data_IF_471572792869
#
_entry.id   IF_471572792869
#
_cell.length_a   1.000
_cell.length_b   1.000
_cell.length_c   1.000
_cell.angle_alpha   90.00
_cell.angle_beta   90.00
_cell.angle_gamma   90.00
#
_symmetry.space_group_name_H-M   'P 1'
#
loop_
_entity.id
_entity.type
_entity.pdbx_description
1 polymer ?
#
# COMPACT_ATOMS: atom_id res chain seq x y z
N UNK A 1 0.91 -5.71 -10.05
CA UNK A 1 1.11 -4.08 -9.24
C UNK A 1 1.71 -3.21 -9.68
N UNK A 2 0.72 -2.34 -9.82
CA UNK A 2 0.42 -1.00 -10.01
C UNK A 2 1.58 0.33 -8.97
N UNK A 3 2.28 0.36 -9.30
CA UNK A 3 3.34 1.28 -8.40
C UNK A 3 3.38 2.93 -9.47
N UNK A 4 3.41 3.94 -8.32
CA UNK A 4 3.58 5.25 -8.63
C UNK A 4 4.50 5.62 -7.98
N UNK A 5 5.72 6.48 -8.57
CA UNK A 5 6.72 7.20 -7.77
C UNK A 5 7.16 6.55 -7.48
N UNK A 6 8.20 7.19 -6.22
CA UNK A 6 9.12 6.30 -5.28
C UNK A 6 8.46 5.64 -4.34
N UNK A 7 8.73 4.12 -3.41
CA UNK A 7 8.43 3.44 -3.14
C UNK A 7 9.17 3.19 -1.87
N UNK A 8 9.51 3.02 -0.86
CA UNK A 8 9.83 2.92 0.57
C UNK A 8 9.99 1.40 1.12
N UNK A 9 10.70 0.44 1.16
CA UNK A 9 10.41 -1.11 1.52
C UNK A 9 11.04 -0.40 2.84
N UNK A 10 10.50 -0.88 3.91
CA UNK A 10 11.28 -0.63 5.71
C UNK A 10 12.26 -2.07 5.32
N UNK A 11 13.49 -2.22 6.37
CA UNK A 11 14.52 -3.55 6.09
C UNK A 11 13.77 -4.47 6.76
N UNK A 12 12.59 -4.49 7.63
CA UNK A 12 11.76 -4.74 8.35
C UNK A 12 11.18 -5.76 7.39
N UNK A 13 10.47 -5.14 6.53
CA UNK A 13 9.27 -5.45 5.42
C UNK A 13 10.21 -6.28 4.37
N UNK A 14 11.57 -6.69 4.12
CA UNK A 14 12.20 -7.00 3.23
C UNK A 14 11.33 -8.15 2.38
N UNK A 15 10.66 -9.11 3.18
CA UNK A 15 10.32 -10.24 2.67
C UNK A 15 8.61 -10.13 2.02
N UNK A 16 8.34 -9.02 2.49
CA UNK A 16 6.46 -8.43 2.58
C UNK A 16 6.23 -7.58 0.92
N UNK A 17 4.67 -8.96 1.01
CA UNK A 17 3.72 -8.40 -0.51
C UNK A 17 4.18 -6.81 -0.46
N UNK A 18 4.50 -6.08 -0.93
CA UNK A 18 4.43 -4.43 -1.28
C UNK A 18 2.74 -3.93 -1.70
N UNK A 19 1.76 -3.42 -1.02
CA UNK A 19 0.75 -3.46 -1.79
C UNK A 19 0.53 -1.73 -1.26
N UNK A 20 0.30 -0.65 -2.48
CA UNK A 20 0.49 0.46 -2.13
C UNK A 20 -0.73 1.06 -2.15
N UNK A 21 -1.84 1.49 -1.19
CA UNK A 21 -2.78 2.09 -1.43
C UNK A 21 -2.80 3.38 -1.52
N UNK A 22 -2.07 3.99 -0.69
CA UNK A 22 -2.15 5.40 -0.75
C UNK A 22 -1.09 6.19 -1.70
N UNK A 23 -1.22 7.14 -1.77
CA UNK A 23 -0.18 7.82 -2.61
C UNK A 23 0.53 9.00 -1.52
N UNK A 24 1.61 9.30 -1.28
CA UNK A 24 2.17 10.12 -0.25
C UNK A 24 1.59 10.09 0.99
N UNK A 25 1.63 11.32 1.97
CA UNK A 25 1.43 11.61 3.41
C UNK A 25 0.09 12.67 3.43
N UNK A 26 -0.50 11.66 4.11
CA UNK A 26 -1.59 12.93 4.86
C UNK A 26 -1.38 13.93 5.62
N UNK A 27 -0.10 13.65 6.21
CA UNK A 27 0.37 14.97 6.75
C UNK A 27 0.93 16.01 5.97
N UNK A 28 2.24 15.20 5.31
CA UNK A 28 3.12 16.01 4.63
C UNK A 28 3.53 17.69 5.00
N UNK A 29 4.20 17.91 6.41
CA UNK A 29 4.66 18.86 6.93
C UNK A 29 5.42 18.42 7.85
N UNK A 30 6.30 17.64 7.57
CA UNK A 30 7.12 16.98 8.74
C UNK A 30 8.35 17.61 8.00
N UNK A 31 9.25 18.31 8.85
CA UNK A 31 10.51 19.23 8.74
C UNK A 31 11.51 18.59 7.93
N UNK A 32 11.49 17.25 8.56
CA UNK A 32 12.78 15.78 8.17
C UNK A 32 12.22 15.02 7.35
N UNK A 33 11.35 15.12 6.95
CA UNK A 33 10.44 14.00 5.68
C UNK A 33 11.21 14.63 4.15
N UNK A 34 11.84 14.07 3.88
CA UNK A 34 12.10 14.33 2.35
C UNK A 34 11.71 13.29 1.57
N UNK A 35 10.79 12.23 1.63
CA UNK A 35 10.34 11.02 0.52
C UNK A 35 9.10 11.93 0.42
N UNK A 36 7.80 12.34 0.45
CA UNK A 36 6.80 12.84 0.01
C UNK A 36 6.59 14.23 0.53
N UNK A 37 7.50 15.01 -0.04
CA UNK A 37 7.85 16.05 0.04
C UNK A 37 7.46 16.85 -1.58
N UNK A 38 6.26 17.60 -1.63
CA UNK A 38 5.90 17.79 -3.30
C UNK A 38 4.64 16.67 -3.93
N UNK A 39 4.62 15.21 -3.24
CA UNK A 39 3.59 14.36 -3.61
C UNK A 39 2.41 14.95 -2.62
N UNK A 40 1.04 14.78 -3.77
CA UNK A 40 0.01 15.37 -3.13
C UNK A 40 -0.33 13.98 -2.62
N UNK A 41 -1.42 14.10 -1.36
CA UNK A 41 -2.23 12.55 -0.87
C UNK A 41 -2.69 12.31 -2.12
N UNK A 42 -3.43 11.01 -2.49
CA UNK A 42 -3.61 10.22 -3.02
C UNK A 42 -4.45 8.98 -2.36
N UNK A 43 -6.01 8.20 -2.46
CA UNK A 43 -5.82 6.99 -1.82
C UNK A 43 -5.82 6.31 -3.61
N UNK A 44 -5.35 5.27 -3.44
CA UNK A 44 -5.59 4.47 -5.07
C UNK A 44 -7.37 4.45 -5.33
N UNK A 45 -7.42 3.91 -6.55
CA UNK A 45 -8.78 3.67 -6.65
C UNK A 45 -8.65 1.77 -6.17
N UNK A 46 -9.80 1.41 -6.17
CA UNK A 46 -10.11 0.35 -5.01
C UNK A 46 -10.03 -0.86 -6.56
N UNK A 47 -10.64 -0.54 -7.70
CA UNK A 47 -10.27 -1.20 -8.84
C UNK A 47 -8.74 -1.60 -8.80
N UNK A 48 -7.74 -0.56 -8.77
CA UNK A 48 -6.22 -0.83 -9.04
C UNK A 48 -5.73 -1.54 -8.19
N UNK A 49 -6.19 -1.42 -6.74
CA UNK A 49 -6.06 -2.40 -5.46
C UNK A 49 -5.97 -3.39 -5.82
N UNK A 50 -7.19 -3.51 -5.87
CA UNK A 50 -8.25 -5.42 -6.58
C UNK A 50 -7.24 -6.04 -7.29
N UNK A 51 -6.95 -5.30 -8.41
CA UNK A 51 -6.00 -5.89 -9.48
C UNK A 51 -4.45 -6.30 -9.16
N UNK A 52 -4.06 -5.59 -8.03
CA UNK A 52 -2.90 -5.56 -7.58
C UNK A 52 -3.06 -7.17 -6.31
N UNK A 53 -3.68 -6.80 -6.10
CA UNK A 53 -3.96 -8.29 -5.26
C UNK A 53 -4.23 -9.41 -5.78
N UNK A 54 -4.82 -9.40 -6.78
CA UNK A 54 -5.01 -10.75 -7.79
C UNK A 54 -3.53 -10.76 -8.17
N UNK A 55 -3.02 -10.26 -8.97
CA UNK A 55 -1.26 -10.52 -9.00
C UNK A 55 -0.67 -10.56 -8.12
N UNK A 56 -0.75 -10.37 -6.71
CA UNK A 56 -0.10 -10.84 -5.50
C UNK A 56 -0.04 -12.12 -5.47
N UNK A 57 -1.61 -12.73 -5.64
CA UNK A 57 -1.65 -14.29 -5.53
C UNK A 57 -1.34 -14.90 -6.35
N UNK A 58 -1.06 -14.86 -7.48
CA UNK A 58 -0.62 -15.30 -8.41
C UNK A 58 0.64 -15.42 -8.54
N UNK A 59 1.68 -14.66 -8.26
CA UNK A 59 2.85 -13.89 -8.28
C UNK A 59 4.07 -14.14 -7.00
N UNK A 60 3.21 -13.61 -5.49
CA UNK A 60 3.83 -13.78 -4.60
C UNK A 60 3.67 -14.78 -3.03
N UNK A 61 3.81 -15.39 -4.14
CA UNK A 61 3.70 -17.39 -3.63
C UNK A 61 4.15 -17.59 -2.52
N UNK A 62 5.32 -16.90 -1.94
CA UNK A 62 6.70 -17.35 -0.98
C UNK A 62 6.79 -16.29 -0.26
N UNK A 63 5.95 -15.05 0.23
CA UNK A 63 5.58 -14.05 1.48
C UNK A 63 4.25 -14.56 2.41
N UNK A 64 4.14 -14.12 3.48
CA UNK A 64 3.24 -14.35 4.54
C UNK A 64 2.93 -13.14 5.16
N UNK A 65 3.71 -12.54 4.70
CA UNK A 65 3.26 -10.91 4.99
C UNK A 65 3.11 -10.10 4.31
N UNK A 66 1.90 -8.64 4.54
CA UNK A 66 2.10 -7.92 4.00
C UNK A 66 1.98 -6.29 3.96
N UNK A 67 2.64 -5.93 3.23
CA UNK A 67 2.47 -3.88 4.34
C UNK A 67 1.97 -3.22 3.05
N UNK A 68 0.76 -2.86 3.74
CA UNK A 68 0.37 -1.49 3.56
C UNK A 68 1.23 0.04 3.02
N UNK A 69 1.34 0.02 1.49
CA UNK A 69 2.96 1.04 1.45
C UNK A 69 2.21 2.71 1.22
N UNK A 70 3.24 3.34 1.27
CA UNK A 70 3.14 4.69 1.62
C UNK A 70 2.82 5.47 2.78
N UNK A 71 2.58 6.71 3.01
CA UNK A 71 2.89 7.30 3.74
C UNK A 71 1.76 7.66 5.69
N UNK A 72 0.52 6.92 4.58
CA UNK A 72 -0.89 6.46 5.82
C UNK A 72 -1.48 5.62 5.47
N UNK A 73 -1.31 4.25 5.63
CA UNK A 73 -2.56 3.76 5.05
C UNK A 73 -4.16 4.03 6.21
N UNK A 74 -3.99 4.02 7.50
CA UNK A 74 -5.08 4.25 8.12
C UNK A 74 -5.67 5.35 8.19
N UNK A 75 -4.89 6.59 7.15
CA UNK A 75 -5.89 7.43 7.15
C UNK A 75 -7.32 7.13 5.91
N UNK A 76 -7.33 6.01 5.24
CA UNK A 76 -7.93 5.94 4.50
C UNK A 76 -9.65 5.29 4.81
N UNK A 77 -11.21 5.81 4.54
CA UNK A 77 -11.80 5.48 5.60
C UNK A 77 -12.49 4.36 5.72
N UNK A 78 -12.65 4.30 6.72
CA UNK A 78 -13.16 2.40 7.35
C UNK A 78 -13.68 1.58 6.18
N UNK A 79 -14.89 2.41 5.48
CA UNK A 79 -16.02 1.84 4.75
C UNK A 79 -15.02 1.45 3.06
N UNK A 80 -13.98 1.93 3.31
CA UNK A 80 -13.51 1.75 1.53
C UNK A 80 -12.00 0.79 2.64
N UNK A 81 -11.29 0.82 3.85
CA UNK A 81 -10.57 -0.33 4.25
C UNK A 81 -10.64 -1.26 4.20
N UNK A 82 -12.03 -1.50 4.97
CA UNK A 82 -12.23 -2.91 5.46
C UNK A 82 -12.63 -3.73 4.30
N UNK A 83 -13.13 -3.33 3.52
CA UNK A 83 -12.88 -4.41 2.39
C UNK A 83 -11.74 -4.58 1.22
N UNK A 84 -10.83 -3.88 1.64
CA UNK A 84 -9.01 -4.08 1.08
C UNK A 84 -8.69 -5.15 1.55
N UNK A 85 -8.86 -5.02 3.13
CA UNK A 85 -8.04 -6.15 3.91
C UNK A 85 -9.33 -7.54 4.19
N UNK A 86 -10.38 -7.36 4.16
CA UNK A 86 -10.97 -8.55 3.56
C UNK A 86 -11.06 -9.47 2.17
N UNK A 87 -10.91 -8.75 1.27
CA UNK A 87 -9.60 -9.12 -0.37
C UNK A 87 -8.76 -9.96 0.16
N UNK A 88 -7.30 -9.21 0.76
CA UNK A 88 -5.83 -9.26 1.11
C UNK A 88 -6.29 -10.80 2.33
N UNK A 89 -6.89 -10.46 2.98
CA UNK A 89 -7.75 -12.17 3.54
C UNK A 89 -8.11 -13.55 2.92
N UNK A 90 -9.17 -12.99 1.84
CA UNK A 90 -9.20 -13.87 0.83
C UNK A 90 -8.47 -14.62 0.15
N UNK A 91 -7.74 -13.75 -0.55
CA UNK A 91 -6.81 -14.06 -1.93
C UNK A 91 -5.73 -14.81 -1.61
N UNK A 92 -4.63 -13.69 -0.92
CA UNK A 92 -3.35 -14.01 -0.32
C UNK A 92 -3.31 -15.12 0.62
N UNK A 93 -2.04 -15.79 1.00
CA UNK A 93 -1.07 -16.87 1.67
C UNK A 93 -1.23 -16.19 3.17
#
# INVERSE_FOLDING_TARGET
>A
MHYEGMIIRPPSEANSILLQVTLGCSHNKCTFCGTFRGKRFSIKKNELIFEDIEFARDYCRRQNRLFLCDGDALVIPQKRLVPILERIRERLP
#
